data_IF_303671782942
#
_entry.id   IF_303671782942
#
_cell.length_a   1.000
_cell.length_b   1.000
_cell.length_c   1.000
_cell.angle_alpha   90.00
_cell.angle_beta   90.00
_cell.angle_gamma   90.00
#
_symmetry.space_group_name_H-M   'P 1'
#
loop_
_entity.id
_entity.type
_entity.pdbx_description
1 polymer ?
#
# COMPACT_ATOMS: atom_id res chain seq x y z
N UNK A 1 1.22 9.51 6.58
CA UNK A 1 0.94 9.44 4.88
C UNK A 1 2.00 8.34 4.01
N UNK A 2 1.68 7.38 3.45
CA UNK A 2 2.78 6.59 2.96
C UNK A 2 2.66 6.90 1.02
N UNK A 3 4.07 7.26 0.98
CA UNK A 3 3.88 8.00 -0.50
C UNK A 3 5.18 6.61 -1.41
N UNK A 4 5.23 5.84 -0.89
CA UNK A 4 6.41 4.58 -1.51
C UNK A 4 5.98 4.11 -2.57
N UNK A 5 7.15 3.91 -3.46
CA UNK A 5 7.16 2.56 -4.76
C UNK A 5 7.61 1.53 -4.52
N UNK A 6 8.03 1.16 -3.83
CA UNK A 6 7.83 -0.35 -3.34
C UNK A 6 7.16 -1.12 -2.60
N UNK A 7 7.04 -2.55 -2.59
CA UNK A 7 6.06 -3.40 -1.75
C UNK A 7 6.60 -3.34 -0.26
N UNK A 8 7.86 -3.96 0.06
CA UNK A 8 8.78 -3.56 1.40
C UNK A 8 8.64 -2.68 1.88
N UNK A 9 8.30 -1.12 1.72
CA UNK A 9 8.54 -0.20 2.42
C UNK A 9 6.64 -0.18 2.80
N UNK A 10 6.06 -0.64 2.11
CA UNK A 10 4.21 -0.61 2.30
C UNK A 10 4.24 -1.47 3.05
N UNK A 11 5.17 -2.93 3.21
CA UNK A 11 4.87 -3.85 4.25
C UNK A 11 5.52 -3.19 5.40
N UNK A 12 6.51 -2.52 5.96
CA UNK A 12 6.76 -1.86 6.78
C UNK A 12 5.75 -1.01 7.42
N UNK A 13 4.95 0.01 7.08
CA UNK A 13 4.14 1.07 6.77
C UNK A 13 2.98 0.18 7.89
N UNK A 14 2.66 -0.90 6.58
CA UNK A 14 1.16 -1.50 6.86
C UNK A 14 0.94 -2.62 8.39
N UNK A 15 2.78 -2.90 8.65
CA UNK A 15 2.97 -3.34 9.91
C UNK A 15 2.65 -2.73 11.10
N UNK A 16 2.92 -1.43 11.18
CA UNK A 16 3.24 -0.34 11.53
C UNK A 16 1.83 0.22 12.56
N UNK A 17 1.00 0.22 11.07
CA UNK A 17 -0.44 0.54 11.40
C UNK A 17 -1.42 0.39 12.25
N UNK A 18 -1.26 -1.27 12.07
CA UNK A 18 -1.97 -2.34 12.52
C UNK A 18 -0.87 -3.01 14.07
N UNK A 19 0.05 -2.75 13.97
CA UNK A 19 0.63 -3.35 15.27
C UNK A 19 1.28 -2.32 16.65
N UNK A 20 1.65 -0.82 16.03
CA UNK A 20 1.56 -0.13 17.10
C UNK A 20 -0.22 0.73 16.45
N UNK A 21 -1.05 0.73 15.98
CA UNK A 21 -2.42 1.43 16.55
C UNK A 21 -2.43 3.10 15.73
N UNK A 22 -1.03 2.90 14.53
CA UNK A 22 -0.79 4.35 14.11
C UNK A 22 -1.29 4.41 12.55
N UNK A 23 -2.56 5.21 12.98
CA UNK A 23 -3.45 5.11 11.18
C UNK A 23 -2.15 6.15 9.95
N UNK A 24 -2.42 5.48 8.96
CA UNK A 24 -1.60 5.44 7.64
C UNK A 24 -2.49 5.80 7.24
N UNK A 25 -2.23 6.35 5.36
CA UNK A 25 -2.77 6.38 4.53
C UNK A 25 -2.08 5.87 3.07
N UNK A 26 -2.23 5.20 2.85
CA UNK A 26 -1.41 4.25 1.52
C UNK A 26 -1.75 4.76 0.25
N UNK A 27 -0.98 5.39 -0.72
CA UNK A 27 -1.39 5.93 -1.45
C UNK A 27 -0.47 5.92 -2.67
N UNK A 28 -0.88 5.30 -4.51
CA UNK A 28 0.55 5.42 -5.58
C UNK A 28 -0.70 5.41 -6.52
N UNK A 29 0.40 5.41 -7.93
CA UNK A 29 -0.43 5.47 -9.36
C UNK A 29 1.00 4.90 -9.87
N UNK A 30 0.01 4.00 -10.89
CA UNK A 30 0.77 3.01 -11.49
C UNK A 30 0.54 3.30 -13.10
N UNK A 31 1.16 3.28 -13.51
CA UNK A 31 1.24 3.55 -15.32
C UNK A 31 1.96 2.46 -16.35
N UNK A 32 0.21 1.58 -16.74
CA UNK A 32 1.26 0.12 -17.21
C UNK A 32 1.31 1.08 -18.86
N UNK A 33 2.39 0.57 -19.47
CA UNK A 33 3.02 1.48 -21.01
C UNK A 33 3.57 -0.05 -21.69
N UNK A 34 3.13 -0.11 -22.45
CA UNK A 34 3.68 -0.91 -23.69
C UNK A 34 3.95 -0.89 -25.07
N UNK A 35 5.37 -1.01 -25.18
CA UNK A 35 5.76 -0.67 -26.60
C UNK A 35 5.39 1.08 -26.79
N UNK A 36 5.63 1.64 -25.89
CA UNK A 36 5.26 3.48 -25.96
C UNK A 36 3.83 3.55 -26.15
N UNK A 37 3.11 2.83 -25.77
CA UNK A 37 1.59 2.79 -26.06
C UNK A 37 0.49 2.70 -24.26
N UNK A 38 -0.08 3.72 -23.30
CA UNK A 38 -0.27 3.74 -22.42
C UNK A 38 -1.42 2.69 -22.53
N UNK A 39 -1.30 1.61 -21.77
CA UNK A 39 -2.58 0.56 -22.00
C UNK A 39 -3.58 0.68 -20.22
N UNK A 40 -2.74 1.02 -19.35
CA UNK A 40 -4.02 1.52 -17.90
C UNK A 40 -3.33 2.49 -17.44
N UNK A 41 -3.66 3.44 -16.48
CA UNK A 41 -3.59 4.26 -15.37
C UNK A 41 -4.70 4.15 -14.55
N UNK A 42 -3.69 3.57 -12.90
CA UNK A 42 -4.27 3.22 -11.71
C UNK A 42 -3.74 4.01 -11.06
N UNK A 43 -4.68 4.38 -9.84
CA UNK A 43 -4.59 5.43 -8.79
C UNK A 43 -5.31 4.81 -7.31
N UNK A 44 -4.74 4.33 -6.33
CA UNK A 44 -5.12 3.99 -5.24
C UNK A 44 -5.07 4.73 -4.05
N UNK A 45 -5.91 5.01 -3.14
CA UNK A 45 -5.62 5.25 -1.77
C UNK A 45 -6.85 4.77 -0.93
N UNK A 46 -5.97 4.45 0.42
CA UNK A 46 -6.66 3.28 1.19
C UNK A 46 -5.70 4.24 2.73
N UNK A 47 -7.43 3.76 3.50
CA UNK A 47 -6.82 4.64 5.02
C UNK A 47 -6.19 3.04 5.34
N UNK A 48 -5.35 2.80 6.12
CA UNK A 48 -4.97 1.76 7.21
C UNK A 48 -4.89 1.64 8.64
N UNK A 49 -5.97 1.17 9.16
CA UNK A 49 -6.55 1.79 10.84
C UNK A 49 -7.26 0.53 11.54
N UNK A 50 -6.97 0.05 12.63
CA UNK A 50 -7.96 -0.92 12.91
C UNK A 50 -9.38 -0.57 12.58
N UNK A 51 -9.67 -2.09 12.64
CA UNK A 51 -11.19 -2.13 11.76
C UNK A 51 -11.20 -2.17 10.24
N UNK A 52 -10.15 -1.29 9.30
CA UNK A 52 -9.97 -1.74 7.98
C UNK A 52 -9.21 -2.59 7.71
N UNK A 53 -9.37 -3.59 5.81
CA UNK A 53 -8.51 -4.13 6.16
C UNK A 53 -7.46 -3.46 5.44
N UNK A 54 -5.93 -4.44 5.79
CA UNK A 54 -4.69 -3.66 5.78
C UNK A 54 -4.69 -4.45 3.78
N UNK A 55 -3.00 -3.51 3.75
CA UNK A 55 -2.52 -4.19 1.99
C UNK A 55 -2.27 -5.85 2.23
N UNK A 56 -2.15 -6.19 3.01
CA UNK A 56 -2.24 -7.89 2.69
C UNK A 56 -3.51 -8.58 2.42
N UNK A 57 -4.52 -8.24 3.21
CA UNK A 57 -5.80 -8.45 3.26
C UNK A 57 -6.73 -7.84 1.39
N UNK A 58 -6.31 -6.76 1.18
CA UNK A 58 -6.04 -6.59 0.04
C UNK A 58 -5.44 -6.83 -1.41
N UNK A 59 -4.59 -7.72 -1.10
CA UNK A 59 -3.81 -8.26 -2.07
C UNK A 59 -2.94 -7.35 -2.97
N UNK A 60 -3.05 -6.08 -2.25
CA UNK A 60 -1.59 -5.28 -2.60
C UNK A 60 -0.06 -5.18 -2.55
N UNK A 61 0.00 -5.98 -1.68
CA UNK A 61 1.53 -6.71 -1.29
C UNK A 61 1.28 -7.43 -2.42
N UNK A 62 2.88 -7.94 -3.09
CA UNK A 62 3.22 -9.01 -3.77
C UNK A 62 4.24 -9.50 -2.38
N UNK A 63 4.01 -10.64 -1.53
CA UNK A 63 4.90 -11.57 -1.07
C UNK A 63 6.37 -11.76 -1.73
N UNK A 64 6.54 -11.78 -2.79
CA UNK A 64 8.23 -11.93 -3.61
C UNK A 64 8.43 -11.14 -3.77
N UNK A 65 7.85 -9.55 -4.29
CA UNK A 65 8.43 -8.78 -4.28
C UNK A 65 8.80 -7.93 -2.95
N UNK A 66 8.23 -8.15 -1.77
CA UNK A 66 8.59 -7.80 -0.07
C UNK A 66 9.72 -8.30 0.17
N UNK A 67 10.09 -9.96 -0.15
CA UNK A 67 10.85 -10.64 0.06
C UNK A 67 12.20 -9.55 -0.08
N UNK A 68 12.22 -9.42 -2.01
CA UNK A 68 13.55 -8.86 -2.74
C UNK A 68 13.83 -7.71 -2.46
N UNK A 69 12.45 -6.68 -2.09
CA UNK A 69 13.14 -5.31 -1.38
C UNK A 69 13.78 -5.47 0.04
N UNK A 70 13.76 -6.68 0.86
CA UNK A 70 14.64 -6.74 1.57
C UNK A 70 15.97 -7.63 1.60
N UNK A 71 16.03 -8.00 0.85
CA UNK A 71 17.08 -9.09 0.15
C UNK A 71 18.26 -7.91 0.10
N UNK A 72 19.41 -8.63 0.39
CA UNK A 72 20.91 -8.16 0.55
C UNK A 72 21.68 -7.66 -0.63
N UNK A 73 22.72 -6.67 -1.04
CA UNK A 73 22.94 -6.91 -2.44
C UNK A 73 23.81 -8.28 -3.03
N UNK A 74 24.12 -9.05 -2.00
CA UNK A 74 24.37 -9.85 -2.11
C UNK A 74 24.02 -12.11 -2.56
N UNK A 75 22.60 -11.53 -1.81
CA UNK A 75 21.18 -12.04 -2.44
C UNK A 75 21.10 -12.30 -3.19
N UNK A 76 20.48 -10.92 -3.55
CA UNK A 76 19.74 -10.12 -5.11
C UNK A 76 20.99 -11.00 -6.05
N UNK A 77 22.03 -10.95 -5.73
CA UNK A 77 23.31 -11.37 -7.18
C UNK A 77 22.68 -12.88 -7.17
N UNK A 78 23.23 -13.09 -6.20
CA UNK A 78 22.60 -14.80 -6.11
C UNK A 78 21.23 -15.36 -6.77
N UNK A 79 20.55 -14.53 -6.83
CA UNK A 79 19.08 -14.95 -7.15
C UNK A 79 18.63 -15.08 -8.91
N UNK A 80 18.54 -16.38 -9.37
CA UNK A 80 18.27 -16.91 -10.69
C UNK A 80 17.05 -15.68 -11.15
N UNK A 81 16.07 -15.79 -10.29
CA UNK A 81 14.80 -15.20 -10.68
C UNK A 81 14.85 -13.22 -10.28
N UNK A 82 15.51 -12.38 -10.35
CA UNK A 82 15.76 -11.53 -10.09
C UNK A 82 15.61 -11.01 -11.61
N UNK A 83 14.28 -9.93 -11.59
CA UNK A 83 13.82 -9.79 -12.65
C UNK A 83 14.17 -7.73 -12.75
N UNK A 84 14.82 -7.28 -13.66
CA UNK A 84 15.17 -5.74 -13.62
C UNK A 84 14.22 -5.07 -13.19
N UNK A 85 14.26 -4.11 -12.68
CA UNK A 85 13.20 -2.93 -12.36
C UNK A 85 12.76 -2.56 -13.91
N UNK A 86 11.09 -2.46 -13.91
CA UNK A 86 11.11 -1.86 -15.23
C UNK A 86 10.24 -0.76 -14.68
N UNK A 87 10.75 0.06 -15.79
CA UNK A 87 10.52 1.69 -15.92
C UNK A 87 8.95 2.29 -15.39
N UNK A 88 8.96 2.77 -14.29
CA UNK A 88 7.48 3.24 -14.20
C UNK A 88 7.77 4.81 -14.41
N UNK A 89 6.30 4.97 -15.23
CA UNK A 89 6.27 6.59 -15.83
C UNK A 89 5.56 7.01 -14.82
N UNK A 90 6.11 8.50 -14.46
CA UNK A 90 5.36 9.61 -13.72
C UNK A 90 5.22 10.57 -13.98
N UNK A 91 3.70 10.90 -13.74
CA UNK A 91 2.74 11.99 -14.41
C UNK A 91 2.65 12.72 -12.95
N UNK A 92 2.80 14.05 -13.10
CA UNK A 92 2.69 15.06 -11.89
C UNK A 92 1.09 15.05 -11.99
N UNK A 93 0.59 15.54 -13.04
CA UNK A 93 -1.30 15.34 -13.01
C UNK A 93 -1.75 14.39 -12.15
N UNK A 94 -1.51 13.00 -12.34
CA UNK A 94 -1.87 12.00 -11.87
C UNK A 94 -1.68 11.89 -10.54
N UNK A 95 -0.64 11.96 -10.33
CA UNK A 95 0.28 12.04 -8.67
C UNK A 95 -0.55 13.14 -7.99
N UNK A 96 -0.87 13.67 -8.40
CA UNK A 96 -1.72 15.41 -7.74
C UNK A 96 -2.95 14.57 -7.91
N UNK A 97 -3.74 13.87 -8.34
CA UNK A 97 -5.13 13.75 -8.14
C UNK A 97 -5.37 12.67 -7.32
N UNK A 98 -4.25 11.62 -6.63
CA UNK A 98 -4.25 10.28 -5.78
C UNK A 98 -3.96 11.43 -4.78
N UNK A 99 -2.96 12.19 -5.03
CA UNK A 99 -2.45 13.12 -3.55
C UNK A 99 -3.50 13.79 -2.65
N UNK A 100 -4.18 14.36 -3.50
CA UNK A 100 -5.36 15.84 -2.84
C UNK A 100 -6.44 14.69 -2.93
N UNK A 101 -6.52 13.40 -3.29
CA UNK A 101 -7.51 12.36 -2.70
C UNK A 101 -7.17 11.94 -0.90
N UNK A 102 -5.85 11.22 -1.34
CA UNK A 102 -5.44 11.01 -0.43
C UNK A 102 -5.57 12.26 1.51
N UNK A 103 -5.27 13.48 0.81
CA UNK A 103 -5.54 14.68 1.61
C UNK A 103 -6.96 14.67 1.80
N UNK A 104 -7.83 14.52 0.91
CA UNK A 104 -9.08 14.58 1.60
C UNK A 104 -9.69 13.79 2.34
N UNK A 105 -9.04 12.19 2.13
CA UNK A 105 -9.39 11.19 3.27
C UNK A 105 -8.90 11.67 4.67
N UNK A 106 -7.61 12.35 4.79
CA UNK A 106 -6.64 12.48 5.60
C UNK A 106 -7.74 13.77 6.87
N UNK A 107 -8.40 15.05 6.09
CA UNK A 107 -9.25 15.72 6.72
C UNK A 107 -10.52 15.52 7.22
N UNK A 108 -10.82 14.32 6.04
CA UNK A 108 -12.30 13.45 6.83
C UNK A 108 -12.03 12.33 8.26
N UNK A 109 -10.58 11.89 8.29
CA UNK A 109 -10.48 11.74 9.25
C UNK A 109 -9.60 11.96 10.41
N UNK A 110 -9.17 13.59 10.71
CA UNK A 110 -8.77 14.38 11.59
C UNK A 110 -9.85 15.06 12.26
N UNK A 111 -10.01 15.90 10.67
CA UNK A 111 -10.96 17.47 10.59
C UNK A 111 -12.85 17.18 10.68
N UNK A 112 -13.33 15.67 10.25
CA UNK A 112 -14.46 15.49 10.62
C UNK A 112 -14.90 15.34 8.96
N UNK A 113 -14.71 15.92 7.98
CA UNK A 113 -15.12 16.32 6.68
C UNK A 113 -15.73 15.11 6.17
N UNK A 114 -17.18 15.13 5.72
CA UNK A 114 -18.05 14.24 5.28
C UNK A 114 -17.87 13.30 3.99
N UNK A 115 -16.81 12.91 4.44
CA UNK A 115 -16.10 11.80 3.62
C UNK A 115 -16.48 10.43 4.30
N UNK A 116 -17.22 9.44 3.89
CA UNK A 116 -17.11 8.40 4.41
C UNK A 116 -16.31 6.55 3.92
N UNK A 117 -16.01 7.18 2.64
CA UNK A 117 -14.82 6.17 2.11
C UNK A 117 -13.51 6.23 2.67
N UNK A 118 -13.02 5.09 2.47
CA UNK A 118 -11.47 4.70 3.24
C UNK A 118 -10.55 3.58 2.22
N UNK A 119 -11.70 3.98 1.17
CA UNK A 119 -10.80 3.07 -0.15
C UNK A 119 -10.96 3.83 -1.36
N UNK A 120 -10.18 4.56 -2.24
CA UNK A 120 -10.33 5.27 -3.53
C UNK A 120 -9.62 4.46 -4.21
N UNK A 121 -10.02 4.61 -5.73
CA UNK A 121 -9.45 3.68 -6.76
C UNK A 121 -9.70 4.67 -7.61
N UNK A 122 -8.85 5.59 -8.34
CA UNK A 122 -9.09 6.59 -9.66
C UNK A 122 -8.34 5.55 -10.91
N UNK A 123 -9.53 5.72 -11.71
CA UNK A 123 -9.17 4.97 -13.13
C UNK A 123 -8.98 6.06 -14.03
N UNK A 124 -7.51 6.36 -14.54
CA UNK A 124 -7.18 7.90 -15.18
C UNK A 124 -7.41 7.46 -16.38
N UNK A 125 -7.64 6.98 -17.07
CA UNK A 125 -8.11 6.22 -18.66
C UNK A 125 -9.66 6.84 -18.70
N UNK A 126 -10.82 6.56 -17.97
CA UNK A 126 -11.74 7.17 -17.64
C UNK A 126 -11.74 8.64 -16.99
N UNK A 127 -10.97 8.98 -16.30
CA UNK A 127 -11.54 10.03 -14.93
C UNK A 127 -12.20 10.08 -13.84
N UNK A 128 -12.72 8.19 -13.57
CA UNK A 128 -13.05 8.10 -12.24
C UNK A 128 -12.76 7.74 -11.55
N UNK A 129 -13.01 8.15 -10.27
CA UNK A 129 -12.54 8.21 -9.06
C UNK A 129 -13.50 7.21 -8.37
N UNK A 130 -13.78 5.48 -7.62
CA UNK A 130 -14.41 4.66 -7.29
C UNK A 130 -14.12 4.66 -6.11
N UNK A 131 -15.23 4.70 -4.87
CA UNK A 131 -14.87 4.18 -3.53
C UNK A 131 -14.51 2.53 -4.10
N UNK A 132 -13.84 1.91 -2.65
CA UNK A 132 -14.08 0.76 -2.82
C UNK A 132 -13.80 0.74 -1.40
N UNK A 133 -14.23 -0.74 -0.77
CA UNK A 133 -14.02 -1.07 0.96
C UNK A 133 -14.14 -2.29 0.84
N UNK A 134 -14.07 -3.12 1.86
CA UNK A 134 -13.51 -4.59 2.32
C UNK A 134 -13.48 -5.04 3.85
N UNK A 135 -13.81 -6.48 4.10
CA UNK A 135 -13.46 -6.50 5.79
C UNK A 135 -12.18 -7.40 5.73
N UNK A 136 -11.35 -7.05 7.05
CA UNK A 136 -10.40 -7.63 7.54
C UNK A 136 -10.29 -9.24 7.48
N UNK A 137 -9.41 -9.53 7.27
CA UNK A 137 -9.31 -10.95 6.94
C UNK A 137 -8.97 -11.80 8.62
N UNK A 138 -9.68 -12.32 9.02
CA UNK A 138 -9.45 -13.12 10.64
C UNK A 138 -8.21 -13.58 10.49
N UNK A 139 -7.86 -14.61 9.18
CA UNK A 139 -6.46 -14.91 9.25
C UNK A 139 -5.33 -14.57 9.03
N UNK A 140 -5.51 -12.97 8.68
CA UNK A 140 -4.46 -12.02 8.24
C UNK A 140 -3.02 -11.85 9.01
N UNK A 141 -2.60 -12.18 9.03
CA UNK A 141 -0.36 -12.03 9.30
C UNK A 141 -0.40 -11.06 9.95
N UNK A 142 -1.29 -9.80 9.73
CA UNK A 142 -0.98 -8.37 9.86
C UNK A 142 -1.94 -7.93 10.72
N UNK A 143 -2.95 -7.49 10.31
CA UNK A 143 -4.56 -7.06 10.63
C UNK A 143 -5.35 -7.60 12.01
N UNK A 144 -4.76 -9.57 11.91
CA UNK A 144 -6.09 -10.26 12.50
C UNK A 144 -5.29 -10.03 14.26
N UNK A 145 -6.80 -10.44 15.26
CA UNK A 145 -6.29 -10.03 16.46
C UNK A 145 -5.77 -11.47 16.91
N UNK A 146 -5.89 -12.53 16.25
CA UNK A 146 -5.34 -14.07 16.78
C UNK A 146 -4.33 -14.43 16.30
N UNK A 147 -3.46 -14.40 14.65
CA UNK A 147 -2.42 -14.88 14.25
C UNK A 147 -1.62 -13.77 13.95
N UNK A 148 -2.19 -12.06 14.09
CA UNK A 148 -1.27 -11.28 13.56
C UNK A 148 -0.61 -10.05 14.64
N UNK A 149 -0.26 -9.52 13.80
CA UNK A 149 0.20 -8.51 14.46
C UNK A 149 -0.40 -7.31 15.48
N UNK A 150 -1.68 -7.71 15.47
CA UNK A 150 -2.93 -6.31 15.75
C UNK A 150 -2.39 -6.05 17.05
N UNK A 151 -2.08 -4.75 17.45
CA UNK A 151 -1.71 -4.07 18.86
C UNK A 151 -0.40 -4.96 19.54
N UNK A 152 0.41 -5.53 19.13
CA UNK A 152 1.12 -6.22 19.73
C UNK A 152 2.51 -5.13 19.99
N UNK A 153 2.50 -3.98 19.42
CA UNK A 153 3.06 -3.05 20.14
C UNK A 153 5.12 -4.06 19.78
N UNK A 154 5.70 -3.48 20.50
CA UNK A 154 7.48 -4.31 20.51
C UNK A 154 7.42 -5.58 20.93
N UNK A 155 6.00 -6.66 21.06
CA UNK A 155 6.75 -7.68 21.36
C UNK A 155 6.81 -8.60 20.27
N UNK A 156 6.30 -8.19 18.68
CA UNK A 156 6.98 -8.69 17.94
C UNK A 156 7.40 -7.76 16.81
N UNK A 157 8.72 -8.72 16.83
CA UNK A 157 9.20 -8.40 15.80
C UNK A 157 8.97 -7.56 14.27
N UNK A 158 9.71 -6.64 13.80
CA UNK A 158 8.93 -6.07 12.25
C UNK A 158 9.39 -6.85 10.99
N UNK A 159 8.63 -6.44 9.95
CA UNK A 159 8.82 -7.44 8.98
C UNK A 159 10.13 -7.26 7.94
N UNK A 160 11.23 -5.61 8.53
CA UNK A 160 12.22 -5.69 7.80
C UNK A 160 13.50 -5.96 8.91
N UNK A 161 13.40 -6.53 10.31
CA UNK A 161 14.27 -7.26 11.24
C UNK A 161 14.44 -8.42 10.66
N UNK A 162 15.36 -8.65 10.01
CA UNK A 162 16.12 -10.19 9.74
C UNK A 162 16.69 -10.17 11.32
N UNK A 163 16.10 -11.70 11.68
CA UNK A 163 16.20 -13.11 12.68
C UNK A 163 17.90 -13.04 12.36
#
# INVERSE_FOLDING_TARGET
MCCTDSHGSRAVVNQIAYQHLVPAIDLGVQVDAVDGQVQAIAGRVQMLAPGLPCLQCGGVLDPAAVRRDFESAQERAADPYNVPDTPQPAVIALNGVVASSAMTMLMAAVAGLPMRSRGLNYNGREGVIRSFGGEPDESCVVCSRGLGAFAAGDRQPMVWRRR
#
